data_IF_053713227558
#
_entry.id   IF_053713227558
#
_cell.length_a   1.000
_cell.length_b   1.000
_cell.length_c   1.000
_cell.angle_alpha   90.00
_cell.angle_beta   90.00
_cell.angle_gamma   90.00
#
_symmetry.space_group_name_H-M   'P 1'
#
loop_
_entity.id
_entity.type
_entity.pdbx_description
1 polymer ?
#
# COMPACT_ATOMS: atom_id res chain seq x y z
N UNK A 1 -26.99 -51.45 8.28
CA UNK A 1 -26.35 -50.98 8.48
C UNK A 1 -25.90 -49.47 7.95
N UNK A 2 -26.56 -48.45 8.59
CA UNK A 2 -26.21 -47.43 7.72
C UNK A 2 -25.09 -46.45 8.75
N UNK A 3 -24.26 -45.93 8.03
CA UNK A 3 -23.38 -44.78 8.96
C UNK A 3 -23.17 -43.62 7.99
N UNK A 4 -23.46 -42.04 8.87
CA UNK A 4 -24.03 -41.31 8.40
C UNK A 4 -23.06 -40.41 7.71
N UNK A 5 -23.08 -39.90 6.53
CA UNK A 5 -21.95 -38.89 6.20
C UNK A 5 -22.48 -37.44 7.36
N UNK A 6 -20.93 -37.13 7.99
CA UNK A 6 -20.41 -36.06 8.61
C UNK A 6 -20.08 -34.99 7.39
N UNK A 7 -21.10 -34.23 7.34
CA UNK A 7 -20.78 -32.92 6.50
C UNK A 7 -19.44 -32.00 7.39
N UNK A 8 -18.52 -31.35 6.70
CA UNK A 8 -17.55 -30.85 7.05
C UNK A 8 -18.34 -29.28 7.05
N UNK A 9 -18.34 -28.38 8.12
CA UNK A 9 -18.29 -26.97 7.96
C UNK A 9 -17.88 -26.50 7.34
N UNK A 10 -18.65 -25.10 6.59
CA UNK A 10 -18.59 -24.26 5.92
C UNK A 10 -17.91 -23.34 6.40
N UNK A 11 -17.31 -22.36 6.04
CA UNK A 11 -17.08 -20.62 6.19
C UNK A 11 -15.51 -20.92 7.37
N UNK A 12 -14.53 -20.62 6.78
CA UNK A 12 -13.51 -19.86 7.18
C UNK A 12 -13.33 -18.60 6.12
N UNK A 13 -13.66 -17.57 6.80
CA UNK A 13 -14.10 -16.00 6.33
C UNK A 13 -12.47 -15.86 6.17
N UNK A 14 -12.37 -15.73 5.09
CA UNK A 14 -11.05 -15.23 4.36
C UNK A 14 -10.66 -13.68 4.79
N UNK A 15 -10.23 -13.25 5.84
CA UNK A 15 -10.03 -11.71 6.20
C UNK A 15 -9.37 -11.71 5.18
N UNK A 16 -9.60 -10.33 4.90
CA UNK A 16 -8.18 -9.71 3.23
C UNK A 16 -7.42 -9.58 4.12
N UNK A 17 -6.03 -10.62 3.74
CA UNK A 17 -5.24 -10.56 4.44
C UNK A 17 -4.31 -9.43 3.08
N UNK A 18 -4.27 -8.05 3.68
CA UNK A 18 -3.53 -6.91 3.13
C UNK A 18 -2.83 -6.94 2.40
N UNK A 19 -2.91 -7.07 1.24
CA UNK A 19 -1.99 -7.78 0.41
C UNK A 19 -0.93 -6.73 0.19
N UNK A 20 0.72 -6.49 0.60
CA UNK A 20 1.22 -5.97 0.88
C UNK A 20 1.46 -5.62 -1.07
N UNK A 21 1.33 -4.59 -1.69
CA UNK A 21 1.46 -4.03 -3.03
C UNK A 21 -0.20 -4.35 -3.71
N UNK A 22 -0.88 -3.65 -2.96
CA UNK A 22 -2.31 -3.65 -3.56
C UNK A 22 -2.22 -2.09 -3.63
N UNK A 23 -3.39 -1.05 -5.02
CA UNK A 23 -3.16 0.44 -4.64
C UNK A 23 -4.10 0.39 -3.63
N UNK A 24 -4.19 1.52 -3.00
CA UNK A 24 -5.49 1.60 -1.81
C UNK A 24 -6.75 2.13 -2.53
N UNK A 25 -7.97 1.74 -1.58
CA UNK A 25 -8.96 1.68 -1.99
C UNK A 25 -9.72 2.60 -1.49
N UNK A 26 -9.01 3.14 -0.36
CA UNK A 26 -9.87 4.59 0.42
C UNK A 26 -8.38 5.62 0.20
N UNK A 27 -8.57 6.76 -0.04
CA UNK A 27 -7.68 7.69 0.37
C UNK A 27 -7.84 8.92 1.18
N UNK A 28 -7.56 8.77 2.37
CA UNK A 28 -7.97 9.50 3.69
C UNK A 28 -7.73 11.14 3.42
N UNK A 29 -8.73 12.14 3.68
CA UNK A 29 -8.23 13.58 3.89
C UNK A 29 -7.96 14.08 4.93
N UNK A 30 -7.56 15.36 4.92
CA UNK A 30 -7.24 15.96 6.68
C UNK A 30 -8.63 15.81 7.08
N UNK A 31 -9.26 16.10 6.80
CA UNK A 31 -10.71 15.79 8.08
C UNK A 31 -11.28 14.52 8.00
N UNK A 32 -10.29 13.17 7.61
CA UNK A 32 -10.69 11.85 7.84
C UNK A 32 -11.60 11.07 6.22
N UNK A 33 -12.91 12.29 5.88
CA UNK A 33 -13.26 11.83 4.58
C UNK A 33 -12.21 11.29 3.43
N UNK A 34 -12.79 10.21 2.37
CA UNK A 34 -12.25 9.78 1.72
C UNK A 34 -12.14 10.90 0.38
N UNK A 35 -10.97 10.47 -0.51
CA UNK A 35 -11.36 11.38 -1.44
C UNK A 35 -11.96 11.09 -2.26
N UNK A 36 -13.68 11.20 -2.88
CA UNK A 36 -14.52 10.92 -3.37
C UNK A 36 -14.62 11.56 -4.98
N UNK A 37 -13.80 12.67 -5.23
CA UNK A 37 -13.92 12.82 -6.73
C UNK A 37 -12.68 12.10 -7.42
N UNK A 38 -13.90 11.51 -8.81
CA UNK A 38 -13.29 9.97 -9.69
C UNK A 38 -11.74 10.50 -10.64
N UNK A 39 -11.73 12.09 -10.92
CA UNK A 39 -10.41 12.38 -11.47
C UNK A 39 -9.30 12.76 -10.09
N UNK A 40 -9.55 12.86 -8.97
CA UNK A 40 -8.29 12.69 -7.96
C UNK A 40 -7.97 11.37 -7.51
N UNK A 41 -9.01 10.79 -7.87
CA UNK A 41 -8.29 8.96 -7.42
C UNK A 41 -7.81 8.81 -8.79
N UNK A 42 -8.11 8.64 -10.04
CA UNK A 42 -7.90 8.14 -11.00
C UNK A 42 -6.03 8.64 -10.56
N UNK A 43 -5.78 10.02 -10.26
CA UNK A 43 -3.94 10.76 -10.45
C UNK A 43 -3.31 9.88 -9.30
N UNK A 44 -4.23 9.86 -8.26
CA UNK A 44 -3.66 9.01 -6.88
C UNK A 44 -3.06 7.55 -7.28
N UNK A 45 -4.29 6.98 -7.60
CA UNK A 45 -4.25 5.75 -8.14
C UNK A 45 -3.03 5.00 -9.26
N UNK A 46 -2.93 6.24 -9.88
CA UNK A 46 -1.23 6.32 -10.93
C UNK A 46 0.07 6.94 -10.62
N UNK A 47 -0.36 7.96 -9.36
CA UNK A 47 1.00 8.02 -8.97
C UNK A 47 1.67 7.04 -7.55
N UNK A 48 0.47 6.33 -6.88
CA UNK A 48 1.02 5.06 -6.45
C UNK A 48 1.71 4.01 -7.14
N UNK A 49 1.06 3.85 -8.20
CA UNK A 49 1.26 2.61 -9.06
C UNK A 49 2.89 2.88 -9.68
N UNK A 50 3.16 3.95 -10.03
CA UNK A 50 4.51 4.68 -10.59
C UNK A 50 5.56 4.68 -9.55
N UNK A 51 4.87 4.75 -8.55
CA UNK A 51 5.89 5.00 -6.70
C UNK A 51 6.16 3.99 -6.66
N UNK A 52 5.14 2.97 -6.52
CA UNK A 52 5.74 1.24 -6.48
C UNK A 52 6.59 0.71 -7.55
N UNK A 53 6.44 1.30 -8.85
CA UNK A 53 7.48 0.83 -9.65
C UNK A 53 8.95 1.47 -9.18
N UNK A 54 8.85 2.22 -9.29
CA UNK A 54 10.09 3.26 -8.78
C UNK A 54 10.93 2.47 -7.42
N UNK A 55 10.08 2.30 -6.60
CA UNK A 55 10.60 1.65 -5.00
C UNK A 55 10.95 0.06 -5.07
N UNK A 56 10.42 -0.31 -6.44
CA UNK A 56 10.81 -1.69 -6.65
C UNK A 56 12.11 -1.94 -7.37
N UNK A 57 12.23 -1.31 -8.28
CA UNK A 57 13.33 -1.27 -9.23
C UNK A 57 14.82 -0.63 -8.39
N UNK A 58 14.89 0.40 -7.42
CA UNK A 58 15.47 1.12 -7.11
C UNK A 58 16.01 0.22 -5.87
N UNK A 59 15.05 -0.77 -4.90
CA UNK A 59 15.01 -1.77 -3.99
C UNK A 59 15.70 -3.31 -4.79
N UNK A 60 15.35 -3.33 -6.16
CA UNK A 60 16.46 -4.75 -6.62
C UNK A 60 17.79 -4.27 -7.01
N UNK A 61 17.86 -2.99 -7.60
CA UNK A 61 19.25 -2.24 -8.09
C UNK A 61 20.28 -2.59 -6.90
N UNK A 62 19.66 -2.01 -5.58
CA UNK A 62 20.30 -1.60 -4.37
C UNK A 62 21.02 -3.47 -4.13
N UNK A 63 19.96 -4.69 -3.93
CA UNK A 63 20.35 -5.90 -3.75
C UNK A 63 21.44 -6.34 -4.74
N UNK A 64 21.04 -6.06 -5.90
CA UNK A 64 22.11 -6.73 -6.93
C UNK A 64 23.30 -5.91 -6.75
N UNK A 65 23.68 -4.80 -6.47
CA UNK A 65 25.00 -3.98 -5.80
C UNK A 65 25.21 -4.43 -4.56
N UNK A 66 24.85 -5.48 -3.30
CA UNK A 66 24.86 -6.17 -2.37
C UNK A 66 24.92 -5.58 -1.20
N UNK A 67 23.70 -4.53 -1.04
CA UNK A 67 22.60 -3.99 -0.32
C UNK A 67 22.35 -5.27 0.88
N UNK A 68 22.50 -4.56 2.28
CA UNK A 68 21.62 -5.47 3.11
C UNK A 68 19.75 -5.42 2.35
N UNK A 69 19.06 -6.17 2.34
CA UNK A 69 17.86 -5.97 2.03
C UNK A 69 17.09 -5.52 3.04
N UNK A 70 17.23 -5.92 4.45
CA UNK A 70 16.39 -5.57 5.36
C UNK A 70 16.89 -3.62 5.92
N UNK A 71 18.06 -3.30 5.41
CA UNK A 71 18.82 -1.90 5.46
C UNK A 71 18.67 -1.16 4.33
N UNK A 72 17.71 -1.73 3.10
CA UNK A 72 17.81 -1.14 2.61
C UNK A 72 16.20 -0.42 3.04
N UNK A 73 15.42 -1.38 3.11
CA UNK A 73 14.14 -1.40 3.65
C UNK A 73 13.74 -0.28 4.97
N UNK A 74 14.96 0.00 5.42
CA UNK A 74 14.74 0.65 6.65
C UNK A 74 15.17 2.22 6.22
N UNK A 75 16.24 2.05 5.09
CA UNK A 75 16.55 3.84 4.67
C UNK A 75 15.44 4.32 3.69
N UNK A 76 14.32 3.57 2.66
CA UNK A 76 13.52 4.09 2.26
C UNK A 76 12.53 4.27 3.54
N UNK A 77 11.64 3.54 4.18
CA UNK A 77 10.76 4.06 5.12
C UNK A 77 11.27 5.89 6.39
N UNK A 78 12.70 5.78 6.75
CA UNK A 78 13.41 6.82 7.45
C UNK A 78 12.90 7.95 6.02
N UNK A 79 13.43 7.55 5.00
CA UNK A 79 13.56 8.68 3.77
C UNK A 79 12.11 9.18 3.72
N UNK A 80 10.83 8.52 3.71
CA UNK A 80 9.37 8.59 3.78
C UNK A 80 8.74 9.24 4.92
N UNK A 81 9.51 8.78 6.02
CA UNK A 81 9.03 9.55 7.61
C UNK A 81 9.98 11.02 7.47
N UNK A 82 10.79 11.83 6.71
CA UNK A 82 11.16 13.11 6.55
C UNK A 82 10.47 13.57 5.80
N UNK A 83 9.61 13.36 5.08
CA UNK A 83 8.83 14.16 3.85
C UNK A 83 8.19 15.07 4.39
N UNK A 84 8.65 16.71 4.30
CA UNK A 84 7.51 17.48 4.61
C UNK A 84 6.82 17.80 3.72
N UNK A 85 5.76 18.12 4.52
CA UNK A 85 4.17 18.75 4.12
C UNK A 85 4.50 19.92 3.17
N UNK A 86 4.29 20.26 2.00
CA UNK A 86 3.81 21.78 1.22
C UNK A 86 2.74 22.42 2.22
N UNK A 87 3.80 23.71 3.16
CA UNK A 87 2.75 24.46 4.08
C UNK A 87 2.11 25.18 2.73
N UNK A 88 0.54 24.75 3.27
CA UNK A 88 -0.61 25.27 2.31
C UNK A 88 -0.13 26.99 2.37
N UNK A 89 0.00 26.85 0.67
CA UNK A 89 -0.15 28.74 0.79
C UNK A 89 -1.87 28.93 0.63
N UNK A 90 -2.30 29.80 1.72
CA UNK A 90 -3.01 30.36 1.92
C UNK A 90 -3.50 31.54 1.33
N UNK A 91 -3.58 31.83 0.04
CA UNK A 91 -4.03 32.60 -0.74
C UNK A 91 -4.22 33.74 0.16
N UNK A 92 -4.19 34.95 1.16
CA UNK A 92 -4.86 35.47 1.25
C UNK A 92 -5.45 36.79 0.50
#
# INVERSE_FOLDING_TARGET
MTVNAEAMPSSRTREPIATAGQTPDIWPQVDGSPVSCTEKLMVLRENWEELRGVLRDAFEDAVLMGVDENAMKRMIVEMTTDLITPRRHTKS
#
